data_IF_071900799130
#
_entry.id   IF_071900799130
#
_cell.length_a   1.000
_cell.length_b   1.000
_cell.length_c   1.000
_cell.angle_alpha   90.00
_cell.angle_beta   90.00
_cell.angle_gamma   90.00
#
_symmetry.space_group_name_H-M   'P 1'
#
loop_
_entity.id
_entity.type
_entity.pdbx_description
1 polymer ?
#
# COMPACT_ATOMS: atom_id res chain seq x y z
N UNK A 1 -18.92 -10.83 -11.00
CA UNK A 1 -17.74 -10.52 -10.47
C UNK A 1 -17.75 -9.88 -9.28
N UNK A 2 -17.20 -10.55 -8.52
CA UNK A 2 -17.04 -9.61 -6.71
C UNK A 2 -16.14 -8.81 -6.55
N UNK A 3 -16.16 -7.75 -6.44
CA UNK A 3 -15.45 -6.11 -6.54
C UNK A 3 -14.97 -6.64 -5.14
N UNK A 4 -13.78 -6.76 -4.73
CA UNK A 4 -13.16 -6.62 -3.95
C UNK A 4 -13.47 -5.51 -3.24
N UNK A 5 -13.90 -5.08 -2.75
CA UNK A 5 -14.07 -3.71 -2.05
C UNK A 5 -13.11 -3.01 -1.81
N UNK A 6 -12.75 -1.77 -1.89
CA UNK A 6 -11.15 -1.15 -2.04
C UNK A 6 -11.53 -0.86 -0.44
N UNK A 7 -10.32 -0.85 0.29
CA UNK A 7 -10.35 -0.73 1.70
C UNK A 7 -9.12 0.24 2.11
N UNK A 8 -8.97 0.97 2.12
CA UNK A 8 -8.24 1.97 2.74
C UNK A 8 -6.76 1.34 3.65
N UNK A 9 -7.65 0.17 4.65
CA UNK A 9 -7.09 0.12 5.67
C UNK A 9 -5.81 -1.21 4.78
N UNK A 10 -6.18 -1.77 3.90
CA UNK A 10 -5.06 -2.27 2.67
C UNK A 10 -4.16 -1.49 2.78
N UNK A 11 -3.88 0.01 3.15
CA UNK A 11 -2.97 0.95 2.25
C UNK A 11 -1.90 0.58 3.54
N UNK A 12 -0.50 0.73 2.94
CA UNK A 12 0.65 0.92 3.72
C UNK A 12 0.62 2.39 4.78
N UNK A 13 1.05 2.14 6.40
CA UNK A 13 1.45 2.94 6.99
C UNK A 13 2.72 3.14 7.30
N UNK A 14 2.74 4.14 7.45
CA UNK A 14 4.42 4.42 8.04
C UNK A 14 4.97 5.89 8.99
N UNK A 15 5.34 5.98 10.08
CA UNK A 15 4.80 6.94 10.93
C UNK A 15 5.86 8.19 10.23
N UNK A 16 6.61 7.92 9.60
CA UNK A 16 7.52 8.72 8.68
C UNK A 16 7.47 9.33 7.40
N UNK A 17 6.05 8.95 6.92
CA UNK A 17 5.44 9.02 5.97
C UNK A 17 4.13 9.33 5.65
N UNK A 18 3.46 10.23 4.95
CA UNK A 18 2.45 10.41 4.71
C UNK A 18 1.38 10.30 3.59
N UNK A 19 0.58 9.93 3.73
CA UNK A 19 -0.40 9.79 2.08
C UNK A 19 -0.85 10.86 1.82
N UNK A 20 -0.53 11.51 0.57
CA UNK A 20 -0.56 12.96 0.19
C UNK A 20 -1.58 12.72 -0.66
N UNK A 21 -1.66 11.89 -2.02
CA UNK A 21 -3.05 11.32 -3.18
C UNK A 21 -3.24 10.04 -3.11
N UNK A 22 -4.12 9.82 -3.18
CA UNK A 22 -4.56 8.73 -3.56
C UNK A 22 -5.28 8.44 -5.13
N UNK A 23 -4.76 7.71 -5.89
CA UNK A 23 -5.39 8.22 -7.48
C UNK A 23 -5.83 6.35 -8.01
N UNK A 24 -7.18 6.98 -8.36
CA UNK A 24 -7.88 5.77 -9.02
C UNK A 24 -7.34 6.20 -10.57
N UNK A 25 -6.01 5.23 -11.10
CA UNK A 25 -6.63 5.14 -12.89
C UNK A 25 -7.07 3.49 -13.55
N UNK A 26 -7.59 4.39 -13.95
CA UNK A 26 -8.74 3.09 -14.95
C UNK A 26 -7.83 3.18 -16.04
N UNK A 27 -7.45 1.62 -16.19
CA UNK A 27 -6.45 1.37 -17.49
C UNK A 27 -7.26 0.75 -18.39
N UNK A 28 -8.29 0.03 -17.88
CA UNK A 28 -9.25 -0.34 -19.15
C UNK A 28 -10.75 -0.63 -18.71
N UNK A 29 -11.66 -1.20 -19.34
CA UNK A 29 -12.97 -1.79 -18.86
C UNK A 29 -13.12 -2.36 -17.49
N UNK A 30 -11.50 -3.21 -17.80
CA UNK A 30 -12.28 -4.46 -16.48
C UNK A 30 -11.05 -4.23 -15.38
N UNK A 31 -10.11 -3.16 -15.62
CA UNK A 31 -9.01 -3.51 -15.08
C UNK A 31 -8.64 -1.85 -14.39
N UNK A 32 -8.39 -1.21 -13.09
CA UNK A 32 -7.69 -0.10 -12.53
C UNK A 32 -6.88 -0.72 -11.73
N UNK A 33 -6.04 0.11 -11.16
CA UNK A 33 -4.93 0.61 -10.77
C UNK A 33 -5.14 1.40 -9.52
N UNK A 34 -4.52 1.62 -8.16
CA UNK A 34 -4.24 3.00 -7.70
C UNK A 34 -3.24 3.46 -7.32
N UNK A 35 -2.48 4.50 -7.84
CA UNK A 35 -1.92 5.40 -7.26
C UNK A 35 -1.03 5.93 -6.32
N UNK A 36 -0.68 5.82 -5.59
CA UNK A 36 -0.43 6.41 -4.15
C UNK A 36 1.14 7.25 -3.98
N UNK A 37 0.84 8.26 -3.72
CA UNK A 37 2.14 9.39 -3.20
C UNK A 37 1.96 9.76 -1.78
N UNK A 38 3.64 9.28 -1.12
CA UNK A 38 3.50 9.19 0.01
C UNK A 38 4.53 10.67 -0.23
N UNK A 39 4.31 11.60 1.04
CA UNK A 39 5.38 12.72 1.40
C UNK A 39 6.66 11.83 2.71
N UNK A 40 7.56 11.93 2.38
CA UNK A 40 8.50 11.37 4.02
C UNK A 40 8.54 13.14 4.69
N UNK A 41 7.94 12.24 5.88
CA UNK A 41 7.83 14.12 6.79
C UNK A 41 8.69 14.22 7.64
N UNK A 42 9.51 12.58 7.72
CA UNK A 42 10.94 12.75 8.66
C UNK A 42 12.16 11.74 8.24
N UNK A 43 12.88 11.86 8.45
CA UNK A 43 13.61 10.52 8.65
C UNK A 43 13.29 9.09 9.57
N UNK A 44 13.43 8.29 8.93
CA UNK A 44 13.14 6.83 9.83
C UNK A 44 13.78 6.83 11.01
N UNK A 45 12.87 6.01 12.10
CA UNK A 45 14.16 5.69 13.16
C UNK A 45 14.64 3.94 13.52
N UNK A 46 15.61 3.92 13.58
CA UNK A 46 15.94 2.60 13.65
C UNK A 46 15.02 1.58 14.86
N UNK A 47 14.52 0.36 13.33
CA UNK A 47 14.19 -0.61 13.80
C UNK A 47 11.98 0.10 13.46
N UNK A 48 11.79 1.12 12.80
CA UNK A 48 10.77 1.48 12.50
C UNK A 48 10.62 0.41 10.57
N UNK A 49 9.11 0.30 11.16
CA UNK A 49 8.47 -0.90 9.85
C UNK A 49 7.15 -0.12 9.38
N UNK A 50 6.56 -0.45 8.02
CA UNK A 50 5.67 -0.31 7.38
C UNK A 50 4.43 -0.95 7.90
N UNK A 51 3.36 -1.06 8.26
CA UNK A 51 2.29 -1.87 8.34
C UNK A 51 0.98 -1.53 7.92
N UNK A 52 0.16 -2.49 7.64
CA UNK A 52 -1.15 -2.57 6.96
C UNK A 52 -2.30 -2.89 8.08
N UNK A 53 -3.21 -2.34 7.92
CA UNK A 53 -4.22 -2.72 8.67
C UNK A 53 -5.09 -3.72 8.29
N UNK A 54 -5.40 -3.50 7.48
CA UNK A 54 -5.97 -4.87 6.65
C UNK A 54 -5.44 -5.88 5.52
N UNK A 55 -4.58 -6.99 6.14
CA UNK A 55 -4.04 -7.75 4.37
C UNK A 55 -5.14 -7.99 3.84
N UNK A 56 -5.69 -7.46 2.41
CA UNK A 56 -6.70 -8.29 1.84
C UNK A 56 -5.94 -9.10 0.41
N UNK A 57 -4.39 -9.33 0.78
CA UNK A 57 -3.92 -10.38 -0.25
C UNK A 57 -3.21 -11.70 0.37
N UNK A 58 -3.44 -11.97 2.23
CA UNK A 58 -2.70 -12.88 2.75
C UNK A 58 -3.40 -13.93 2.20
N UNK A 59 -4.93 -14.18 1.52
CA UNK A 59 -5.23 -15.67 0.74
C UNK A 59 -4.91 -15.37 -0.27
N UNK A 60 -4.51 -14.95 -1.25
CA UNK A 60 -3.83 -15.17 -2.84
C UNK A 60 -3.03 -15.17 -3.12
N UNK A 61 -1.63 -15.36 -2.13
CA UNK A 61 -0.31 -14.81 -3.02
C UNK A 61 0.61 -16.14 -2.26
N UNK A 62 0.77 -17.08 -2.86
CA UNK A 62 2.17 -17.90 -2.74
C UNK A 62 3.29 -16.49 -2.88
N UNK A 63 4.34 -16.66 -2.13
CA UNK A 63 5.28 -15.88 -1.62
C UNK A 63 4.65 -14.82 -0.41
N UNK A 64 5.15 -14.90 1.05
CA UNK A 64 5.61 -14.47 1.81
C UNK A 64 7.00 -14.04 1.07
N UNK A 65 7.24 -12.53 0.59
CA UNK A 65 8.21 -11.55 1.19
C UNK A 65 7.66 -10.09 1.24
N UNK A 66 7.82 -9.75 2.61
CA UNK A 66 7.76 -8.56 3.18
C UNK A 66 9.35 -8.63 2.93
N UNK A 67 9.89 -8.63 1.92
CA UNK A 67 11.41 -8.36 1.30
C UNK A 67 11.52 -6.88 1.21
N UNK A 68 11.75 -6.16 1.79
CA UNK A 68 12.21 -4.83 1.96
C UNK A 68 11.94 -4.03 1.00
N UNK A 69 10.59 -2.90 1.14
CA UNK A 69 10.55 -1.81 0.57
C UNK A 69 11.87 -1.06 0.85
N UNK A 70 12.53 -1.31 0.04
CA UNK A 70 13.41 -0.04 0.38
C UNK A 70 13.50 0.60 -1.34
N UNK A 71 12.11 1.20 -0.50
CA UNK A 71 11.94 3.03 -1.22
C UNK A 71 12.89 4.12 -0.69
N UNK A 72 14.51 3.59 -0.94
CA UNK A 72 15.14 5.07 -0.82
C UNK A 72 14.93 5.79 -1.80
#
# INVERSE_FOLDING_TARGET
MRETQYSEAALPKHAAMRLVYNCNQSLSVRYSRRLLVYEKTRMTNDGEKAYVEKDCYRESSEKSQCDSWNVF
#
